data_IF_339732066052
#
_entry.id   IF_339732066052
#
_cell.length_a   1.000
_cell.length_b   1.000
_cell.length_c   1.000
_cell.angle_alpha   90.00
_cell.angle_beta   90.00
_cell.angle_gamma   90.00
#
_symmetry.space_group_name_H-M   'P 1'
#
loop_
_entity.id
_entity.type
_entity.pdbx_description
1 polymer ?
#
# COMPACT_ATOMS: atom_id res chain seq x y z
N UNK A 1 -55.03 -5.38 38.97
CA UNK A 1 -55.74 -4.08 39.87
C UNK A 1 -55.18 -2.83 39.15
N UNK A 2 -55.43 -1.88 38.32
CA UNK A 2 -56.28 -0.42 38.42
C UNK A 2 -55.04 -0.05 39.59
N UNK A 3 -54.82 1.66 39.25
CA UNK A 3 -55.49 2.33 38.28
C UNK A 3 -53.82 3.39 38.37
N UNK A 4 -53.50 3.93 36.97
CA UNK A 4 -54.02 4.98 36.32
C UNK A 4 -54.44 6.80 37.32
N UNK A 5 -53.10 7.81 36.97
CA UNK A 5 -53.47 8.94 38.24
C UNK A 5 -52.88 10.27 36.86
N UNK A 6 -53.37 10.69 36.68
CA UNK A 6 -52.88 11.69 35.55
C UNK A 6 -53.03 12.39 36.95
N UNK A 7 -52.08 13.97 36.57
CA UNK A 7 -51.84 14.84 37.52
C UNK A 7 -51.17 16.47 36.51
N UNK A 8 -51.62 17.81 35.90
CA UNK A 8 -50.76 18.46 35.53
C UNK A 8 -50.21 19.55 35.91
N UNK A 9 -49.23 19.88 35.09
CA UNK A 9 -49.15 21.60 35.08
C UNK A 9 -48.86 22.45 36.11
N UNK A 10 -47.78 23.46 35.54
CA UNK A 10 -47.86 24.93 36.13
C UNK A 10 -46.15 25.08 35.52
N UNK A 11 -45.75 25.83 34.58
CA UNK A 11 -44.18 26.18 34.64
C UNK A 11 -43.85 27.66 35.24
N UNK A 12 -43.15 27.96 36.20
CA UNK A 12 -42.46 29.11 36.86
C UNK A 12 -41.58 29.72 36.01
N UNK A 13 -41.81 30.65 35.15
CA UNK A 13 -41.33 31.60 35.08
C UNK A 13 -40.26 32.94 35.66
N UNK A 14 -39.54 32.42 35.76
CA UNK A 14 -38.60 33.72 36.51
C UNK A 14 -38.23 35.01 35.36
N UNK A 15 -39.00 36.08 35.61
CA UNK A 15 -38.85 37.06 34.80
C UNK A 15 -37.15 37.58 35.79
N UNK A 16 -36.40 38.29 34.83
CA UNK A 16 -34.89 39.15 35.54
C UNK A 16 -35.36 40.09 34.94
N UNK A 17 -35.41 40.86 35.78
CA UNK A 17 -35.57 42.67 35.68
C UNK A 17 -34.07 43.53 36.21
N UNK A 18 -33.71 44.07 34.77
CA UNK A 18 -32.77 44.63 34.60
C UNK A 18 -33.14 45.93 35.06
N UNK A 19 -32.06 46.35 36.13
CA UNK A 19 -32.22 47.82 36.71
C UNK A 19 -30.62 48.71 36.12
N UNK A 20 -31.05 49.56 35.47
CA UNK A 20 -30.14 50.70 35.09
C UNK A 20 -29.00 50.96 36.21
N UNK A 21 -27.66 51.20 35.93
CA UNK A 21 -26.84 52.04 36.95
C UNK A 21 -26.52 52.78 35.47
N UNK A 22 -26.29 54.06 36.59
CA UNK A 22 -25.14 55.46 36.35
C UNK A 22 -24.05 55.98 35.87
N UNK A 23 -23.78 55.74 34.91
CA UNK A 23 -22.54 56.45 34.03
C UNK A 23 -22.08 57.51 34.63
N UNK A 24 -20.85 57.42 34.98
CA UNK A 24 -20.03 58.31 35.81
C UNK A 24 -18.61 59.00 34.91
N UNK A 25 -18.78 59.57 34.62
CA UNK A 25 -17.57 60.59 33.43
C UNK A 25 -16.78 61.41 34.03
N UNK A 26 -15.11 60.87 34.13
CA UNK A 26 -14.26 61.49 34.41
C UNK A 26 -13.26 61.90 33.39
N UNK A 27 -13.51 63.02 33.13
CA UNK A 27 -12.22 63.56 32.07
C UNK A 27 -11.33 63.35 32.55
N UNK A 28 -9.82 63.00 32.22
CA UNK A 28 -8.68 63.53 31.98
C UNK A 28 -8.11 64.22 30.70
N UNK A 29 -7.62 65.10 30.70
CA UNK A 29 -7.05 66.13 29.88
C UNK A 29 -5.81 65.64 29.96
N UNK A 30 -4.70 65.16 28.75
CA UNK A 30 -3.61 65.50 29.07
C UNK A 30 -3.09 65.04 27.48
N UNK A 31 -2.26 65.45 27.04
CA UNK A 31 -1.17 65.22 25.87
C UNK A 31 -1.42 64.28 24.74
N UNK A 32 -1.69 64.86 23.80
CA UNK A 32 -1.86 64.20 21.96
C UNK A 32 0.04 64.22 21.64
N UNK A 33 0.52 62.94 22.28
CA UNK A 33 1.88 62.17 21.57
C UNK A 33 1.10 61.61 20.10
N UNK A 34 1.75 61.96 18.93
CA UNK A 34 1.87 61.26 17.55
C UNK A 34 1.96 59.72 17.88
N UNK A 35 0.98 59.07 17.57
CA UNK A 35 1.55 57.98 17.12
C UNK A 35 1.78 57.24 15.37
N UNK A 36 3.04 57.59 15.41
CA UNK A 36 3.64 57.56 13.79
C UNK A 36 2.90 55.83 14.13
N UNK A 37 2.14 55.52 13.09
CA UNK A 37 2.06 54.45 12.34
C UNK A 37 3.75 53.76 11.85
N UNK A 38 3.67 52.85 12.30
CA UNK A 38 4.66 51.88 12.33
C UNK A 38 4.12 50.95 11.68
N UNK A 39 3.52 51.09 10.27
CA UNK A 39 3.02 49.91 9.62
C UNK A 39 4.51 48.87 9.61
N UNK A 40 4.94 48.36 9.96
CA UNK A 40 5.59 47.50 10.45
C UNK A 40 5.36 46.33 9.30
N UNK A 41 6.11 45.76 8.26
CA UNK A 41 5.52 44.85 7.05
C UNK A 41 5.72 43.70 8.01
N UNK A 42 4.56 42.87 8.01
CA UNK A 42 4.56 41.75 8.46
C UNK A 42 4.69 41.26 7.06
N UNK A 43 6.15 40.98 6.65
CA UNK A 43 6.22 40.22 5.41
C UNK A 43 6.08 38.69 6.08
N UNK A 44 4.91 38.54 5.75
CA UNK A 44 4.26 36.90 4.88
C UNK A 44 5.58 36.07 5.04
N UNK A 45 6.16 35.84 6.20
CA UNK A 45 7.03 34.56 6.11
C UNK A 45 5.90 33.48 5.44
N UNK A 46 6.14 33.34 3.96
CA UNK A 46 6.66 32.20 3.49
C UNK A 46 6.61 31.05 4.21
N UNK A 47 5.85 30.33 5.01
CA UNK A 47 5.84 28.98 5.74
C UNK A 47 6.26 28.29 4.82
N UNK A 48 8.10 27.96 4.96
CA UNK A 48 8.06 27.21 4.07
C UNK A 48 7.59 25.68 4.66
N UNK A 49 6.61 25.29 3.15
CA UNK A 49 6.47 24.58 3.39
C UNK A 49 6.94 22.95 3.61
N UNK A 50 6.90 22.09 4.54
CA UNK A 50 7.42 21.59 4.90
C UNK A 50 7.57 20.43 4.31
N UNK A 51 8.82 19.90 4.33
CA UNK A 51 8.74 18.71 2.83
C UNK A 51 8.95 17.70 3.30
N UNK A 52 8.46 16.36 2.93
CA UNK A 52 8.63 15.15 3.06
C UNK A 52 10.43 14.62 3.73
N UNK A 53 10.62 14.01 4.33
CA UNK A 53 11.95 13.47 4.47
C UNK A 53 12.27 12.47 3.48
N UNK A 54 13.50 12.28 2.73
CA UNK A 54 13.94 11.21 2.14
C UNK A 54 13.82 10.01 2.98
N UNK A 55 13.42 8.84 2.67
CA UNK A 55 13.63 7.61 3.44
C UNK A 55 15.19 7.22 2.99
N UNK A 56 16.18 6.96 3.56
CA UNK A 56 17.66 7.01 3.74
C UNK A 56 18.19 5.47 2.85
N UNK A 57 18.52 5.67 1.49
CA UNK A 57 18.97 4.35 0.79
C UNK A 57 19.29 3.15 1.76
N UNK A 58 18.75 1.67 1.24
CA UNK A 58 19.20 0.76 2.03
C UNK A 58 20.77 0.79 1.78
N UNK A 59 21.24 -0.15 3.10
CA UNK A 59 22.63 -0.36 3.70
C UNK A 59 22.99 -1.59 2.37
N UNK A 60 22.43 -2.62 2.40
CA UNK A 60 22.95 -3.15 1.43
C UNK A 60 22.02 -3.07 -0.08
N UNK A 61 22.17 -1.83 -1.17
CA UNK A 61 21.70 -1.99 -2.22
C UNK A 61 21.30 -3.20 -3.50
N UNK A 62 20.45 -2.89 -4.09
CA UNK A 62 20.87 -4.49 -5.40
C UNK A 62 21.59 -3.48 -6.10
N UNK A 63 22.59 -4.64 -6.57
CA UNK A 63 23.22 -4.20 -7.55
C UNK A 63 22.69 -4.39 -8.76
N UNK A 64 23.86 -3.74 -10.13
CA UNK A 64 23.36 -3.49 -10.79
C UNK A 64 22.58 -4.61 -11.91
N UNK A 65 21.42 -4.51 -12.65
CA UNK A 65 20.56 -5.65 -13.52
C UNK A 65 21.89 -6.74 -13.90
N UNK A 66 23.01 -6.59 -14.59
CA UNK A 66 23.52 -6.96 -15.33
C UNK A 66 24.72 -8.05 -14.28
N UNK A 67 25.09 -8.11 -13.22
CA UNK A 67 25.60 -8.26 -12.21
C UNK A 67 24.94 -9.04 -11.14
N UNK A 68 23.94 -9.10 -11.35
CA UNK A 68 23.08 -10.22 -10.39
C UNK A 68 22.24 -11.44 -11.71
N UNK A 69 23.12 -11.37 -12.97
CA UNK A 69 22.42 -12.27 -13.45
C UNK A 69 22.09 -13.58 -13.66
N UNK A 70 23.20 -13.90 -12.43
CA UNK A 70 23.37 -15.73 -12.24
C UNK A 70 22.47 -15.75 -11.08
N UNK A 71 22.12 -14.59 -10.53
CA UNK A 71 21.44 -15.23 -9.37
C UNK A 71 19.66 -15.78 -9.64
N UNK A 72 19.76 -16.75 -9.05
CA UNK A 72 18.86 -17.79 -9.06
C UNK A 72 17.74 -18.08 -7.89
N UNK A 73 18.36 -18.11 -6.72
CA UNK A 73 18.03 -18.42 -4.50
C UNK A 73 18.41 -16.84 -4.13
N UNK A 74 16.94 -16.60 -3.76
CA UNK A 74 16.84 -15.28 -3.07
C UNK A 74 15.73 -15.30 -2.68
N UNK A 75 15.27 -14.36 -1.26
CA UNK A 75 13.57 -14.41 -1.13
C UNK A 75 13.56 -12.69 -1.33
N UNK A 76 12.07 -12.87 -1.16
CA UNK A 76 11.60 -11.03 -1.25
C UNK A 76 9.90 -11.07 -0.23
N UNK A 77 10.11 -9.67 0.16
CA UNK A 77 8.97 -9.52 1.23
C UNK A 77 8.07 -8.76 0.16
N UNK A 78 6.14 -9.65 0.26
CA UNK A 78 5.62 -8.50 0.45
C UNK A 78 4.37 -7.96 1.09
N UNK A 79 3.61 -6.98 1.18
CA UNK A 79 2.70 -6.39 2.04
C UNK A 79 2.25 -5.01 1.50
N UNK A 80 1.24 -4.90 2.29
CA UNK A 80 0.64 -3.35 2.20
C UNK A 80 -0.41 -2.97 3.09
N UNK A 81 -0.80 -1.93 3.03
CA UNK A 81 -2.04 -0.76 3.68
C UNK A 81 -0.89 -0.58 5.14
N UNK A 82 -0.19 0.12 5.43
CA UNK A 82 0.42 0.12 6.79
C UNK A 82 0.22 1.56 7.71
N UNK A 83 -0.71 2.45 6.75
CA UNK A 83 -1.56 3.35 7.57
C UNK A 83 -2.01 3.32 8.96
N UNK A 84 -1.97 4.15 10.00
CA UNK A 84 -2.32 4.08 11.42
C UNK A 84 -3.24 4.95 11.57
N UNK A 85 -4.01 5.06 12.85
CA UNK A 85 -4.59 6.01 13.18
C UNK A 85 -4.29 7.61 13.69
N UNK A 86 -3.30 7.33 13.72
CA UNK A 86 -2.57 8.31 14.63
C UNK A 86 -1.59 9.18 13.86
N UNK A 87 -1.45 8.64 12.27
CA UNK A 87 -0.48 9.28 11.10
C UNK A 87 -0.48 10.35 11.89
N UNK A 88 0.57 11.14 11.31
CA UNK A 88 0.70 12.61 11.67
C UNK A 88 1.08 12.98 12.89
N UNK A 89 0.86 12.07 14.16
CA UNK A 89 0.59 12.39 15.52
C UNK A 89 1.72 11.24 16.04
N UNK A 90 2.14 10.42 15.75
CA UNK A 90 2.97 9.10 16.56
C UNK A 90 3.64 8.62 15.19
N UNK A 91 4.24 7.56 15.58
CA UNK A 91 4.76 6.60 14.74
C UNK A 91 3.75 5.31 14.43
N UNK A 92 3.75 4.85 13.12
CA UNK A 92 2.62 3.62 13.16
C UNK A 92 2.83 2.40 14.06
N UNK A 93 2.36 1.96 15.10
CA UNK A 93 2.79 1.10 15.87
C UNK A 93 2.38 -0.04 15.50
N UNK A 94 1.57 -0.72 15.00
CA UNK A 94 1.61 -1.91 14.31
C UNK A 94 1.95 -2.33 13.33
N UNK A 95 2.05 -1.02 12.59
CA UNK A 95 3.60 -1.64 11.39
C UNK A 95 5.24 -1.58 11.69
N UNK A 96 5.29 -0.78 12.61
CA UNK A 96 6.70 -1.15 13.76
C UNK A 96 7.00 -2.89 14.22
N UNK A 97 5.55 -3.01 14.49
CA UNK A 97 5.70 -4.33 15.02
C UNK A 97 6.16 -5.27 13.58
N UNK A 98 5.45 -4.91 13.06
CA UNK A 98 5.75 -6.03 11.20
C UNK A 98 6.99 -5.44 10.68
N UNK A 99 7.72 -4.46 10.58
CA UNK A 99 8.82 -4.18 10.33
C UNK A 99 9.68 -4.78 11.56
N UNK A 100 9.60 -5.18 12.81
CA UNK A 100 10.66 -5.24 13.69
C UNK A 100 10.40 -7.12 13.17
N UNK A 101 9.69 -7.68 12.72
CA UNK A 101 9.76 -8.78 12.34
C UNK A 101 10.02 -9.08 11.00
N UNK A 102 9.37 -8.08 10.09
CA UNK A 102 10.28 -8.39 9.10
C UNK A 102 12.22 -8.35 9.03
N UNK A 103 12.79 -7.50 10.03
CA UNK A 103 14.21 -7.11 10.25
C UNK A 103 15.00 -8.49 10.97
N UNK A 104 13.81 -9.04 11.71
CA UNK A 104 14.41 -10.24 12.18
C UNK A 104 14.75 -11.52 11.02
N UNK A 105 13.34 -11.29 10.15
CA UNK A 105 13.25 -12.20 9.03
C UNK A 105 15.08 -11.96 8.01
N UNK A 106 14.95 -10.71 7.79
CA UNK A 106 15.73 -10.29 7.07
C UNK A 106 17.44 -10.82 7.77
N UNK A 107 17.50 -10.71 9.06
CA UNK A 107 18.99 -11.40 9.50
C UNK A 107 18.97 -12.74 9.52
N UNK A 108 17.94 -13.41 10.28
CA UNK A 108 17.62 -14.72 10.22
C UNK A 108 18.01 -15.52 8.66
N UNK A 109 17.71 -14.83 7.38
CA UNK A 109 17.93 -15.85 6.34
C UNK A 109 18.93 -14.87 5.53
N UNK A 110 20.03 -13.57 5.99
CA UNK A 110 21.13 -13.06 5.51
C UNK A 110 22.05 -14.14 5.15
N UNK A 111 22.81 -15.68 5.77
CA UNK A 111 23.75 -16.56 5.63
C UNK A 111 23.40 -17.47 4.56
N UNK A 112 22.05 -17.67 4.39
CA UNK A 112 21.31 -18.81 3.58
C UNK A 112 21.14 -18.95 2.48
N UNK A 113 20.71 -19.55 1.91
CA UNK A 113 21.08 -19.54 0.07
C UNK A 113 19.65 -18.83 -0.13
N UNK A 114 18.72 -18.18 0.68
CA UNK A 114 17.58 -17.80 0.39
C UNK A 114 17.84 -16.06 1.26
N UNK A 115 18.68 -15.29 0.87
CA UNK A 115 18.89 -13.79 1.84
C UNK A 115 17.05 -13.16 1.37
N UNK A 116 16.84 -12.56 1.90
CA UNK A 116 16.00 -11.36 1.88
C UNK A 116 16.82 -10.43 0.95
N UNK A 117 16.07 -10.00 -0.26
CA UNK A 117 17.25 -9.17 -1.10
C UNK A 117 16.37 -7.78 -1.31
N UNK A 118 14.68 -7.62 -1.51
CA UNK A 118 14.13 -6.48 -1.33
C UNK A 118 12.61 -6.61 -0.84
N UNK A 119 12.23 -5.56 -0.75
CA UNK A 119 10.58 -5.39 -0.15
C UNK A 119 9.63 -4.95 -1.24
N UNK A 120 8.83 -5.35 -1.59
CA UNK A 120 7.82 -4.77 -2.10
C UNK A 120 6.54 -4.31 -1.05
N UNK A 121 5.97 -3.13 -1.12
CA UNK A 121 4.86 -2.92 -0.35
C UNK A 121 4.16 -2.09 -1.44
N UNK A 122 2.76 -2.51 -1.05
CA UNK A 122 1.43 -2.37 -2.19
C UNK A 122 0.72 -0.75 -1.89
N UNK A 123 1.65 0.04 -1.49
CA UNK A 123 0.63 1.12 -1.29
C UNK A 123 -0.23 1.63 0.00
N UNK A 124 -0.93 2.69 0.66
CA UNK A 124 -1.49 3.47 1.47
C UNK A 124 -0.47 3.28 2.77
N UNK A 125 1.11 4.02 2.53
CA UNK A 125 1.60 4.09 3.55
C UNK A 125 1.31 5.23 4.23
N UNK A 126 0.43 5.92 4.12
CA UNK A 126 -0.22 7.01 5.29
C UNK A 126 -1.59 7.38 5.28
N UNK A 127 -2.48 7.76 6.56
CA UNK A 127 -3.59 8.03 5.94
C UNK A 127 -4.02 9.20 5.11
N UNK A 128 -3.10 10.34 4.86
CA UNK A 128 -3.47 11.05 3.85
C UNK A 128 -2.13 11.74 3.15
N UNK A 129 -1.49 11.38 1.72
CA UNK A 129 -0.33 11.77 1.38
C UNK A 129 0.12 12.86 1.00
N UNK A 130 -0.98 13.59 0.97
CA UNK A 130 -0.94 15.27 0.96
C UNK A 130 -0.14 15.92 2.27
N UNK A 131 -0.58 15.15 3.59
CA UNK A 131 -0.03 15.70 4.81
C UNK A 131 1.59 15.06 4.83
N UNK A 132 2.02 15.85 5.10
CA UNK A 132 3.82 16.23 5.12
C UNK A 132 4.11 15.53 6.51
N UNK A 133 3.49 15.16 7.81
CA UNK A 133 3.70 15.05 8.71
C UNK A 133 3.78 13.82 8.99
N UNK A 134 2.35 13.18 8.23
CA UNK A 134 2.04 11.95 8.41
C UNK A 134 3.35 11.01 7.99
N UNK A 135 4.04 11.46 6.55
CA UNK A 135 5.21 11.10 6.11
C UNK A 135 6.24 11.21 7.68
N UNK A 136 6.67 12.41 7.75
CA UNK A 136 7.85 12.65 8.59
C UNK A 136 7.87 11.98 10.15
N UNK A 137 6.70 11.70 10.51
CA UNK A 137 6.46 11.54 11.93
C UNK A 137 6.09 9.79 11.89
N UNK A 138 4.88 9.49 11.36
CA UNK A 138 4.22 8.27 11.21
C UNK A 138 5.55 7.53 10.09
N UNK A 139 5.71 7.36 8.95
CA UNK A 139 6.00 6.69 8.07
C UNK A 139 7.56 5.89 8.15
N UNK A 140 7.91 7.53 7.47
CA UNK A 140 10.19 7.27 7.23
C UNK A 140 10.49 6.90 7.77
N UNK A 141 10.35 7.33 9.71
CA UNK A 141 11.01 6.63 10.45
C UNK A 141 11.26 5.14 10.52
N UNK A 142 10.03 4.40 10.34
CA UNK A 142 9.52 3.18 10.44
C UNK A 142 10.60 2.25 9.39
N UNK A 143 10.18 2.79 8.24
CA UNK A 143 11.22 1.96 6.94
C UNK A 143 12.44 2.65 6.80
N UNK A 144 12.75 3.29 7.65
CA UNK A 144 13.88 3.71 7.70
C UNK A 144 14.85 2.81 8.15
N UNK A 145 14.10 2.09 9.30
CA UNK A 145 14.67 0.89 10.13
C UNK A 145 14.92 -0.11 8.97
N UNK A 146 14.00 -0.37 8.37
CA UNK A 146 14.42 -1.42 7.44
C UNK A 146 14.86 -1.32 6.35
N UNK A 147 15.51 0.20 5.70
CA UNK A 147 16.24 0.16 4.57
C UNK A 147 17.69 0.22 5.45
N UNK A 148 17.87 0.68 6.39
CA UNK A 148 19.39 0.75 6.97
C UNK A 148 19.77 -0.42 8.43
N UNK A 149 18.92 -0.36 8.95
CA UNK A 149 19.13 -1.70 9.92
C UNK A 149 18.60 -3.14 9.60
N UNK A 150 17.39 -3.14 8.88
CA UNK A 150 17.64 -4.86 7.94
C UNK A 150 18.41 -4.43 6.46
N UNK A 151 18.83 -3.42 6.40
CA UNK A 151 19.77 -2.85 4.54
C UNK A 151 19.07 -3.83 3.66
N UNK A 152 17.43 -3.55 3.46
CA UNK A 152 17.41 -4.49 2.86
C UNK A 152 16.32 -2.88 1.77
N UNK A 153 16.31 -2.70 0.32
CA UNK A 153 15.95 -2.80 -0.82
C UNK A 153 14.48 -2.35 -0.78
N UNK A 154 14.21 -0.96 -0.61
CA UNK A 154 12.17 -1.13 -0.21
C UNK A 154 11.61 -0.49 -1.53
N UNK A 155 10.72 -1.13 -2.59
CA UNK A 155 9.74 -0.45 -3.39
C UNK A 155 8.40 -0.53 -2.95
N UNK A 156 8.44 1.05 -2.68
CA UNK A 156 6.56 0.86 -3.05
C UNK A 156 6.00 1.41 -4.07
N UNK A 157 4.63 1.31 -4.33
CA UNK A 157 3.92 1.88 -5.27
C UNK A 157 2.81 2.71 -5.00
N UNK A 158 1.94 3.43 -5.27
CA UNK A 158 1.27 4.63 -4.60
C UNK A 158 -0.31 3.77 -4.45
N UNK A 159 -0.96 4.16 -3.27
CA UNK A 159 -2.18 2.92 -3.07
C UNK A 159 -2.98 4.91 -3.29
N UNK A 160 -4.32 4.52 -3.31
CA UNK A 160 -5.29 5.46 -2.99
C UNK A 160 -5.12 6.28 -2.14
N UNK A 161 -4.69 6.40 -0.87
CA UNK A 161 -4.37 7.25 0.16
C UNK A 161 -2.90 8.38 -0.42
N UNK A 162 -2.13 7.61 -0.78
CA UNK A 162 -1.05 8.73 -1.13
C UNK A 162 -1.26 9.79 -2.15
N UNK A 163 -3.07 10.05 -3.04
CA UNK A 163 -3.07 10.75 -3.60
C UNK A 163 -1.99 11.58 -4.21
N UNK A 164 -1.83 10.45 -5.17
CA UNK A 164 -0.47 11.04 -6.42
C UNK A 164 -1.45 11.78 -7.82
N UNK A 165 -2.74 11.38 -7.59
CA UNK A 165 -3.29 12.74 -8.59
C UNK A 165 -3.17 13.85 -8.43
N UNK A 166 -2.84 14.45 -6.98
CA UNK A 166 -2.60 15.75 -6.35
C UNK A 166 -1.11 16.11 -6.58
N UNK A 167 -0.61 17.45 -6.54
CA UNK A 167 0.47 17.66 -7.00
C UNK A 167 1.37 17.56 -5.48
N UNK A 168 0.40 17.86 -4.00
CA UNK A 168 1.19 17.84 -3.26
C UNK A 168 1.44 16.14 -3.03
N UNK A 169 0.18 15.49 -2.90
CA UNK A 169 0.57 13.79 -2.73
C UNK A 169 1.73 13.42 -3.95
N UNK A 170 1.93 13.66 -4.81
CA UNK A 170 2.97 12.97 -5.41
C UNK A 170 4.13 13.79 -5.16
N UNK A 171 4.43 15.18 -5.20
CA UNK A 171 5.63 15.34 -4.47
C UNK A 171 6.10 14.99 -3.18
N UNK A 172 4.81 14.43 -2.38
CA UNK A 172 4.98 14.11 -0.60
C UNK A 172 5.59 12.14 -1.03
N UNK A 173 5.00 11.82 -1.92
CA UNK A 173 5.52 10.62 -2.53
C UNK A 173 6.76 10.46 -2.51
N UNK A 174 7.39 11.32 -3.94
CA UNK A 174 8.43 11.41 -4.58
C UNK A 174 9.40 11.66 -3.71
N UNK A 175 9.35 12.67 -2.79
CA UNK A 175 10.52 13.23 -1.93
C UNK A 175 10.42 12.06 -0.82
N UNK A 176 9.91 11.19 -0.03
CA UNK A 176 9.55 10.27 0.57
C UNK A 176 10.55 8.80 -0.76
N UNK A 177 10.46 8.64 -1.47
CA UNK A 177 11.04 7.48 -2.61
C UNK A 177 12.10 7.81 -3.74
N UNK A 178 12.56 9.18 -3.57
CA UNK A 178 13.94 9.95 -4.30
C UNK A 178 14.99 8.39 -4.71
N UNK A 179 15.39 8.51 -3.20
CA UNK A 179 16.33 7.56 -3.00
C UNK A 179 16.20 5.46 -3.07
N UNK A 180 15.12 5.53 -3.36
CA UNK A 180 14.42 3.95 -3.49
C UNK A 180 13.96 3.22 -4.31
N UNK A 181 13.62 4.48 -5.85
CA UNK A 181 12.90 3.61 -6.72
C UNK A 181 13.71 3.91 -8.17
N UNK A 182 13.67 3.45 -9.20
CA UNK A 182 14.57 4.29 -10.08
C UNK A 182 14.44 5.62 -10.61
N UNK A 183 15.80 6.45 -10.77
CA UNK A 183 15.49 7.73 -10.86
C UNK A 183 14.54 8.41 -11.84
N UNK A 184 14.60 9.66 -11.93
CA UNK A 184 13.38 9.74 -13.63
C UNK A 184 14.12 10.19 -14.89
N UNK A 185 13.80 9.55 -15.87
CA UNK A 185 14.89 9.20 -17.43
C UNK A 185 15.55 8.00 -16.96
N UNK A 186 15.46 7.36 -16.02
CA UNK A 186 15.31 5.42 -15.97
C UNK A 186 14.58 4.69 -17.07
N UNK A 187 15.01 3.89 -17.94
CA UNK A 187 14.37 3.47 -18.50
C UNK A 187 13.17 2.22 -17.75
N UNK A 188 13.82 2.14 -16.53
CA UNK A 188 13.02 1.30 -15.65
C UNK A 188 12.07 2.31 -15.31
N UNK A 189 12.32 3.69 -15.36
CA UNK A 189 10.56 4.13 -14.54
C UNK A 189 9.89 5.14 -15.62
N UNK A 190 8.37 5.18 -15.49
CA UNK A 190 7.70 5.70 -16.88
C UNK A 190 7.86 7.10 -16.54
N UNK A 191 8.21 7.95 -17.47
CA UNK A 191 8.36 9.30 -17.48
C UNK A 191 7.31 10.42 -16.49
N UNK A 192 7.49 10.88 -15.71
CA UNK A 192 6.38 11.89 -14.75
C UNK A 192 5.51 10.98 -14.21
N UNK A 193 5.98 9.61 -14.17
CA UNK A 193 4.89 8.50 -13.05
C UNK A 193 5.51 8.21 -12.06
N UNK A 194 4.56 7.40 -11.19
CA UNK A 194 4.55 6.33 -10.17
C UNK A 194 5.22 4.63 -10.70
N UNK A 195 4.44 4.58 -11.75
CA UNK A 195 4.70 3.40 -12.24
C UNK A 195 6.37 3.21 -12.55
N UNK A 196 6.69 2.00 -12.30
CA UNK A 196 8.34 1.50 -13.05
C UNK A 196 8.73 -0.10 -12.44
N UNK A 197 9.78 -0.41 -12.94
CA UNK A 197 10.04 -1.58 -12.97
C UNK A 197 11.48 -1.85 -12.24
N UNK A 198 11.69 -3.00 -12.34
CA UNK A 198 13.43 -3.40 -12.08
C UNK A 198 13.77 -5.33 -11.95
N UNK A 199 14.82 -5.41 -12.65
CA UNK A 199 15.26 -6.55 -12.41
C UNK A 199 16.29 -7.10 -11.42
N UNK A 200 15.95 -8.25 -10.71
CA UNK A 200 17.25 -8.82 -9.75
C UNK A 200 17.24 -10.62 -10.16
N UNK A 201 18.11 -10.82 -10.01
CA UNK A 201 18.62 -12.31 -10.51
C UNK A 201 17.94 -12.71 -11.88
N UNK A 202 17.39 -13.97 -11.87
CA UNK A 202 15.79 -14.14 -12.95
C UNK A 202 14.56 -13.76 -13.12
N UNK A 203 14.45 -13.04 -11.89
CA UNK A 203 12.86 -12.13 -11.69
C UNK A 203 13.09 -10.34 -11.99
N UNK A 204 11.96 -10.56 -12.98
CA UNK A 204 11.40 -8.80 -13.08
C UNK A 204 10.38 -8.82 -12.66
N UNK A 205 10.44 -7.45 -12.27
CA UNK A 205 9.55 -6.75 -10.98
C UNK A 205 9.02 -5.65 -11.92
N UNK A 206 7.51 -5.26 -11.46
CA UNK A 206 6.65 -4.60 -12.54
C UNK A 206 5.87 -4.04 -10.80
N UNK A 207 6.06 -2.13 -10.68
CA UNK A 207 5.63 -1.73 -9.56
C UNK A 207 4.39 -0.77 -10.58
N UNK A 208 2.95 -1.30 -10.14
CA UNK A 208 2.17 -0.54 -11.29
C UNK A 208 1.38 0.48 -10.31
N UNK A 209 0.64 1.29 -10.86
CA UNK A 209 0.03 2.51 -10.14
C UNK A 209 -1.13 2.30 -10.34
N UNK A 210 -2.06 1.20 -9.63
CA UNK A 210 -3.20 0.63 -10.08
C UNK A 210 -4.07 2.03 -9.88
N UNK A 211 -4.32 3.46 -9.43
CA UNK A 211 -5.00 4.12 -9.34
C UNK A 211 -5.27 4.56 -11.04
N UNK A 212 -4.47 4.40 -11.61
CA UNK A 212 -4.14 4.87 -12.91
C UNK A 212 -4.17 3.92 -14.00
N UNK A 213 -5.20 2.48 -13.40
CA UNK A 213 -4.88 1.41 -14.41
C UNK A 213 -5.89 1.75 -16.01
N UNK A 214 -6.54 2.95 -15.65
CA UNK A 214 -7.41 3.15 -16.82
C UNK A 214 -6.38 4.14 -17.76
N UNK A 215 -5.36 4.62 -17.92
CA UNK A 215 -4.48 5.35 -18.50
C UNK A 215 -3.74 4.65 -19.59
N UNK A 216 -3.64 5.01 -20.74
CA UNK A 216 -3.25 4.11 -21.73
C UNK A 216 -1.41 4.50 -21.99
N UNK A 217 -1.04 5.17 -21.62
CA UNK A 217 0.32 5.57 -21.58
C UNK A 217 1.09 4.82 -20.66
N UNK A 218 0.33 4.45 -19.12
CA UNK A 218 0.89 3.44 -18.71
C UNK A 218 0.62 2.24 -18.66
N UNK A 219 -0.78 1.31 -19.61
CA UNK A 219 -0.85 0.24 -20.17
C UNK A 219 0.17 -0.02 -21.31
N UNK A 220 0.79 0.95 -21.73
CA UNK A 220 1.41 0.73 -23.35
C UNK A 220 3.09 0.89 -22.66
N UNK A 221 2.99 1.61 -21.50
CA UNK A 221 4.65 1.60 -21.01
C UNK A 221 4.88 0.14 -20.78
N UNK A 222 4.30 -0.29 -19.87
CA UNK A 222 4.05 -1.66 -18.88
C UNK A 222 3.90 -2.97 -20.09
N UNK A 223 3.26 -2.57 -21.12
CA UNK A 223 3.10 -3.36 -22.21
C UNK A 223 4.49 -3.46 -22.75
N UNK A 224 5.02 -2.68 -22.93
CA UNK A 224 6.73 -2.42 -24.02
C UNK A 224 7.84 -3.03 -22.91
N UNK A 225 7.72 -2.94 -21.62
CA UNK A 225 8.71 -3.59 -20.37
C UNK A 225 8.34 -4.85 -20.62
N UNK A 226 7.05 -5.83 -20.63
CA UNK A 226 6.64 -6.87 -21.06
C UNK A 226 7.55 -7.19 -22.23
N UNK A 227 7.00 -6.77 -23.16
CA UNK A 227 7.62 -7.53 -24.41
C UNK A 227 8.70 -7.44 -24.71
N UNK A 228 9.82 -6.33 -24.25
CA UNK A 228 11.60 -6.37 -24.46
C UNK A 228 11.67 -7.12 -23.50
N UNK A 229 11.29 -7.92 -22.67
CA UNK A 229 11.85 -8.25 -21.67
C UNK A 229 12.85 -9.33 -21.88
N UNK A 230 13.83 -9.77 -21.85
CA UNK A 230 15.13 -11.13 -22.11
C UNK A 230 14.36 -12.07 -21.07
N UNK A 231 13.50 -13.36 -21.57
CA UNK A 231 12.18 -14.34 -21.22
C UNK A 231 13.56 -15.43 -20.72
N UNK A 232 14.87 -15.66 -21.38
CA UNK A 232 15.81 -16.53 -21.05
C UNK A 232 16.62 -16.21 -19.53
N UNK A 233 16.74 -14.96 -19.08
CA UNK A 233 17.47 -13.71 -18.28
C UNK A 233 15.61 -13.73 -17.22
N UNK A 234 14.60 -13.69 -17.36
CA UNK A 234 13.70 -13.73 -16.37
C UNK A 234 12.76 -14.05 -16.37
N UNK A 235 12.80 -15.51 -16.01
CA UNK A 235 11.70 -16.75 -16.07
C UNK A 235 10.60 -16.35 -14.85
N UNK A 236 10.93 -15.27 -14.36
CA UNK A 236 9.94 -14.96 -12.98
C UNK A 236 9.72 -13.39 -13.42
N UNK A 237 8.46 -13.22 -13.58
CA UNK A 237 7.50 -11.62 -13.89
C UNK A 237 6.62 -11.92 -13.27
N UNK A 238 7.06 -10.55 -11.84
CA UNK A 238 5.81 -10.47 -10.61
C UNK A 238 5.82 -9.16 -10.83
N UNK A 239 4.44 -9.01 -10.45
CA UNK A 239 3.63 -7.28 -10.63
C UNK A 239 3.09 -7.36 -9.19
N UNK A 240 3.66 -6.12 -8.62
CA UNK A 240 2.81 -5.65 -7.48
C UNK A 240 1.88 -3.87 -7.84
N UNK A 241 1.12 -3.94 -6.85
CA UNK A 241 -0.16 -3.05 -7.57
C UNK A 241 -1.05 -2.81 -6.02
N UNK A 242 -1.93 -1.65 -5.98
CA UNK A 242 -2.30 -1.43 -4.46
C UNK A 242 -3.34 -2.25 -4.90
N UNK A 243 -4.50 -1.70 -5.89
CA UNK A 243 -5.74 -2.70 -5.54
C UNK A 243 -5.68 -3.93 -6.47
N UNK A 244 -6.55 -4.73 -5.72
CA UNK A 244 -6.59 -6.03 -6.17
C UNK A 244 -7.54 -6.73 -7.40
N UNK A 245 -7.16 -6.99 -8.14
CA UNK A 245 -7.92 -8.15 -9.57
C UNK A 245 -8.67 -8.22 -8.72
N UNK A 246 -9.11 -9.46 -8.13
CA UNK A 246 -10.09 -9.91 -7.47
C UNK A 246 -9.80 -9.53 -5.88
N UNK A 247 -11.19 -9.59 -5.19
CA UNK A 247 -10.58 -9.75 -3.59
C UNK A 247 -12.51 -9.78 -2.92
N UNK A 248 -12.26 -10.25 -1.83
CA UNK A 248 -13.48 -11.18 -1.18
C UNK A 248 -13.53 -10.13 0.10
N UNK A 249 -12.72 -8.76 0.05
CA UNK A 249 -13.05 -7.34 0.83
C UNK A 249 -13.77 -6.51 0.42
N UNK A 250 -13.94 -5.63 1.03
CA UNK A 250 -15.31 -4.34 1.00
C UNK A 250 -14.36 -3.79 -0.45
N UNK A 251 -14.05 -3.62 -0.57
CA UNK A 251 -13.70 -3.04 -2.13
C UNK A 251 -13.45 -4.06 -3.62
N UNK A 252 -13.27 -5.37 -3.30
CA UNK A 252 -13.81 -6.09 -4.11
C UNK A 252 -14.68 -6.96 -4.55
N UNK A 253 -15.58 -7.40 -3.37
CA UNK A 253 -16.33 -8.30 -3.44
C UNK A 253 -17.74 -7.67 -3.88
N UNK A 254 -18.85 -7.45 -3.14
CA UNK A 254 -19.78 -7.11 -3.76
C UNK A 254 -19.80 -5.69 -4.79
N UNK A 255 -18.93 -4.61 -4.46
CA UNK A 255 -18.76 -3.42 -5.17
C UNK A 255 -17.55 -3.62 -5.64
N UNK A 256 -17.66 -3.39 -7.25
CA UNK A 256 -16.09 -2.91 -7.94
C UNK A 256 -15.73 -1.15 -8.27
N UNK A 257 -14.26 -0.94 -7.62
CA UNK A 257 -14.42 0.43 -8.11
C UNK A 257 -13.63 -0.01 -9.26
N UNK A 258 -13.35 1.33 -10.32
CA UNK A 258 -12.87 1.78 -11.68
C UNK A 258 -11.44 0.99 -11.79
N UNK A 259 -10.96 1.49 -10.64
CA UNK A 259 -9.37 0.68 -10.78
C UNK A 259 -9.28 -0.90 -11.10
N UNK A 260 -9.95 -1.64 -10.48
CA UNK A 260 -10.25 -3.04 -9.98
C UNK A 260 -11.02 -3.44 -11.78
N UNK A 261 -11.96 -2.99 -11.97
CA UNK A 261 -12.81 -3.48 -13.10
C UNK A 261 -11.33 -3.25 -14.26
N UNK A 262 -10.31 -1.63 -14.27
CA UNK A 262 -9.73 -1.72 -15.41
C UNK A 262 -8.58 -2.63 -15.14
N UNK A 263 -8.08 -3.00 -14.41
CA UNK A 263 -7.33 -4.09 -13.96
C UNK A 263 -7.22 -5.26 -14.50
N UNK A 264 -8.71 -5.74 -14.58
CA UNK A 264 -9.62 -6.99 -14.81
C UNK A 264 -9.41 -7.20 -15.98
N UNK A 265 -9.77 -5.87 -17.06
CA UNK A 265 -10.24 -5.71 -18.36
C UNK A 265 -9.01 -5.50 -19.59
N UNK A 266 -7.64 -4.70 -18.48
CA UNK A 266 -6.93 -4.61 -19.43
C UNK A 266 -5.25 -5.06 -18.83
N UNK A 267 -5.32 -5.15 -17.79
CA UNK A 267 -4.14 -5.98 -17.28
C UNK A 267 -3.62 -7.02 -17.03
N UNK A 268 -4.77 -7.73 -16.77
CA UNK A 268 -5.16 -9.33 -16.55
C UNK A 268 -5.05 -10.08 -17.99
N UNK A 269 -5.66 -10.13 -18.94
CA UNK A 269 -5.35 -10.42 -20.17
C UNK A 269 -3.80 -9.97 -20.54
N UNK A 270 -3.29 -9.04 -20.16
CA UNK A 270 -2.00 -8.60 -20.49
C UNK A 270 -0.42 -9.34 -19.80
N UNK A 271 -1.04 -9.38 -18.79
CA UNK A 271 0.00 -10.89 -17.67
C UNK A 271 -0.54 -12.37 -18.21
N UNK A 272 -1.39 -12.67 -18.41
CA UNK A 272 -1.76 -13.66 -19.10
C UNK A 272 -0.67 -14.19 -19.99
N UNK A 273 -0.52 -13.04 -21.31
CA UNK A 273 -0.15 -13.15 -22.50
C UNK A 273 1.51 -13.22 -22.35
N UNK A 274 2.05 -12.34 -21.13
CA UNK A 274 3.43 -11.91 -20.62
C UNK A 274 4.04 -13.15 -19.63
N UNK A 275 3.14 -14.53 -19.03
CA UNK A 275 3.28 -15.36 -17.87
C UNK A 275 3.69 -14.63 -17.06
N UNK A 276 2.92 -13.73 -16.05
CA UNK A 276 3.06 -13.03 -15.24
C UNK A 276 3.03 -14.46 -14.11
N UNK A 277 3.94 -14.30 -12.94
CA UNK A 277 3.93 -15.70 -12.11
C UNK A 277 3.14 -15.55 -10.67
N UNK A 278 3.35 -13.86 -10.40
CA UNK A 278 2.53 -13.81 -9.17
C UNK A 278 2.12 -12.43 -9.08
N UNK A 279 1.20 -11.43 -8.34
CA UNK A 279 0.67 -10.23 -8.47
C UNK A 279 0.02 -10.18 -7.03
N UNK A 280 1.11 -9.13 -6.19
CA UNK A 280 0.96 -9.01 -5.05
C UNK A 280 0.18 -7.06 -4.98
N UNK A 281 -0.61 -7.14 -3.96
CA UNK A 281 -1.61 -6.52 -3.81
C UNK A 281 -2.08 -6.23 -2.44
N UNK A 282 -2.79 -4.72 -2.20
CA UNK A 282 -2.84 -4.41 -0.95
C UNK A 282 -4.62 -3.71 -1.04
N UNK A 283 -4.43 -2.56 -0.31
CA UNK A 283 -6.24 -2.16 -0.65
C UNK A 283 -7.02 -3.03 0.38
N UNK A 284 -7.15 -4.14 0.35
CA UNK A 284 -8.02 -4.97 1.22
C UNK A 284 -7.04 -5.46 2.50
N UNK A 285 -7.54 -5.08 3.36
CA UNK A 285 -6.64 -5.36 4.93
C UNK A 285 -6.81 -6.31 5.59
N UNK A 286 -6.51 -7.63 4.81
CA UNK A 286 -6.68 -8.56 4.96
C UNK A 286 -5.72 -9.80 4.30
N UNK A 287 -5.50 -10.99 4.46
CA UNK A 287 -4.50 -12.04 3.66
C UNK A 287 -5.30 -13.20 2.76
N UNK A 288 -5.60 -12.98 1.77
CA UNK A 288 -5.98 -13.99 0.95
C UNK A 288 -5.46 -14.33 -0.22
N UNK A 289 -5.57 -15.66 -0.86
CA UNK A 289 -4.84 -15.69 -2.16
C UNK A 289 -5.83 -16.31 -3.32
N UNK A 290 -5.85 -15.68 -4.33
CA UNK A 290 -6.72 -16.63 -5.57
C UNK A 290 -5.11 -17.32 -6.60
N UNK A 291 -5.68 -18.12 -7.32
CA UNK A 291 -5.03 -18.57 -8.35
C UNK A 291 -5.86 -18.61 -9.61
N UNK A 292 -5.42 -17.83 -10.69
CA UNK A 292 -5.57 -18.23 -11.95
C UNK A 292 -4.74 -18.94 -12.83
N UNK A 293 -5.86 -19.92 -13.41
CA UNK A 293 -5.33 -20.84 -13.99
C UNK A 293 -5.61 -20.69 -15.74
N UNK A 294 -5.34 -20.95 -17.19
CA UNK A 294 -5.26 -20.86 -18.04
C UNK A 294 -4.48 -21.29 -19.33
N UNK A 295 -4.90 -20.93 -20.66
CA UNK A 295 -4.17 -22.06 -21.66
C UNK A 295 -4.10 -21.26 -22.98
N UNK A 296 -2.79 -21.31 -23.00
CA UNK A 296 -2.31 -20.25 -24.56
C UNK A 296 -1.51 -21.30 -25.32
N UNK A 297 -1.20 -21.10 -26.55
CA UNK A 297 -0.48 -21.54 -27.65
C UNK A 297 0.52 -22.07 -27.04
N UNK A 298 1.58 -22.18 -25.57
CA UNK A 298 2.77 -23.04 -25.05
C UNK A 298 2.07 -23.84 -24.12
N UNK A 299 1.01 -23.93 -23.62
CA UNK A 299 0.39 -24.83 -22.59
C UNK A 299 -0.24 -24.36 -21.66
N UNK A 300 -0.83 -24.97 -20.50
CA UNK A 300 -1.30 -24.44 -19.17
C UNK A 300 -0.75 -23.58 -18.62
N UNK A 301 -0.67 -22.99 -17.66
CA UNK A 301 -0.69 -21.77 -17.01
C UNK A 301 -1.35 -21.10 -15.89
N UNK A 302 -0.47 -20.96 -14.70
CA UNK A 302 -1.17 -20.74 -13.29
C UNK A 302 -0.54 -19.28 -12.74
N UNK A 303 -1.10 -18.49 -12.43
CA UNK A 303 -0.78 -17.06 -11.81
C UNK A 303 -1.51 -16.99 -10.17
N UNK A 304 -0.74 -16.19 -9.56
CA UNK A 304 -0.82 -16.45 -8.28
C UNK A 304 -1.05 -14.90 -7.79
N UNK A 305 -2.57 -14.83 -7.08
CA UNK A 305 -3.26 -13.31 -6.93
C UNK A 305 -2.85 -13.33 -5.68
N UNK A 306 -1.88 -12.48 -4.68
CA UNK A 306 -2.05 -12.75 -3.50
C UNK A 306 -2.35 -10.92 -3.01
N UNK A 307 -3.19 -11.12 -2.03
CA UNK A 307 -3.58 -10.13 -1.53
C UNK A 307 -2.66 -9.81 0.05
N UNK A 308 -2.12 -8.86 0.77
CA UNK A 308 -1.11 -9.10 1.52
C UNK A 308 -1.26 -7.62 2.36
N UNK A 309 -2.43 -7.16 2.34
CA UNK A 309 -2.93 -5.89 3.13
C UNK A 309 -3.30 -5.64 4.51
N UNK A 310 -1.94 -6.43 5.11
CA UNK A 310 -2.55 -6.48 6.98
C UNK A 310 -0.81 -5.90 7.34
N UNK A 311 -0.52 -4.45 7.07
CA UNK A 311 0.86 -4.18 7.27
C UNK A 311 1.06 -3.15 8.17
N UNK A 312 -0.70 -2.80 8.51
CA UNK A 312 -0.71 -1.92 10.03
C UNK A 312 -1.92 -1.19 10.05
N UNK A 313 -2.91 -1.28 8.42
CA UNK A 313 -4.20 -0.46 8.58
C UNK A 313 -5.12 -1.39 9.70
N UNK A 314 -6.67 -0.38 9.81
CA UNK A 314 -7.44 -1.42 10.59
C UNK A 314 -7.96 -2.89 9.16
N UNK A 315 -7.74 -3.88 10.11
CA UNK A 315 -8.06 -5.13 9.67
C UNK A 315 -9.30 -5.20 9.45
N UNK A 316 -9.68 -5.91 8.03
CA UNK A 316 -10.70 -6.11 7.62
C UNK A 316 -10.92 -7.84 7.43
N UNK A 317 -12.83 -7.93 7.36
CA UNK A 317 -12.96 -9.56 7.11
C UNK A 317 -13.54 -9.68 6.09
N UNK A 318 -13.95 -10.75 6.04
CA UNK A 318 -14.51 -11.31 4.66
C UNK A 318 -15.97 -10.51 4.59
N UNK A 319 -15.94 -10.28 3.12
CA UNK A 319 -17.12 -9.40 2.88
C UNK A 319 -18.02 -9.97 1.80
N UNK A 320 -17.57 -10.90 0.98
CA UNK A 320 -18.10 -11.44 -0.17
C UNK A 320 -17.14 -11.72 -1.33
N UNK A 321 -17.60 -13.08 -2.08
CA UNK A 321 -16.89 -13.47 -3.31
C UNK A 321 -17.08 -12.69 -4.27
N UNK A 322 -16.63 -11.86 -4.95
CA UNK A 322 -16.61 -11.14 -6.43
C UNK A 322 -16.79 -11.84 -7.39
N UNK A 323 -18.09 -10.80 -7.89
CA UNK A 323 -18.69 -11.49 -9.50
C UNK A 323 -17.53 -11.39 -10.40
N UNK A 324 -17.74 -12.89 -10.93
CA UNK A 324 -16.48 -13.49 -11.64
C UNK A 324 -17.10 -13.22 -13.35
N UNK A 325 -18.72 -13.60 -13.31
CA UNK A 325 -19.25 -14.37 -14.43
C UNK A 325 -18.64 -13.05 -16.26
N UNK A 326 -18.27 -12.23 -15.84
CA UNK A 326 -17.87 -11.36 -17.70
C UNK A 326 -16.47 -11.36 -17.44
N UNK A 327 -15.69 -11.63 -16.10
CA UNK A 327 -14.67 -12.25 -16.38
C UNK A 327 -13.92 -13.47 -17.21
N UNK A 328 -14.67 -14.40 -16.58
CA UNK A 328 -14.67 -15.62 -17.13
C UNK A 328 -15.02 -16.16 -18.56
N UNK A 329 -16.53 -15.48 -18.59
CA UNK A 329 -17.26 -15.21 -20.26
C UNK A 329 -16.12 -14.49 -21.20
N UNK A 330 -15.38 -13.78 -20.78
CA UNK A 330 -14.54 -12.71 -21.45
C UNK A 330 -13.23 -13.81 -21.91
N UNK A 331 -12.76 -14.19 -21.15
CA UNK A 331 -11.80 -15.25 -21.16
C UNK A 331 -12.08 -16.28 -21.75
N UNK A 332 -13.19 -17.00 -22.00
CA UNK A 332 -13.70 -18.46 -22.31
C UNK A 332 -12.87 -19.23 -23.30
N UNK A 333 -12.12 -18.18 -24.02
CA UNK A 333 -11.01 -18.82 -25.59
C UNK A 333 -9.95 -19.31 -24.57
N UNK A 334 -9.43 -18.92 -23.48
CA UNK A 334 -8.31 -19.33 -22.52
C UNK A 334 -8.78 -19.97 -21.82
N UNK A 335 -9.64 -20.61 -21.44
CA UNK A 335 -9.66 -21.78 -20.61
C UNK A 335 -9.75 -20.68 -19.45
N UNK A 336 -9.72 -19.69 -18.82
CA UNK A 336 -9.29 -19.17 -17.98
C UNK A 336 -10.50 -19.71 -16.23
N UNK A 337 -9.52 -19.96 -15.06
CA UNK A 337 -10.50 -20.71 -14.05
C UNK A 337 -9.92 -19.49 -12.80
N UNK A 338 -10.71 -19.29 -12.05
CA UNK A 338 -10.32 -18.47 -10.73
C UNK A 338 -10.34 -19.16 -9.65
N UNK A 339 -9.86 -19.79 -8.67
CA UNK A 339 -9.77 -20.70 -7.27
C UNK A 339 -9.10 -19.32 -6.27
N UNK A 340 -10.34 -19.27 -5.25
CA UNK A 340 -9.88 -18.77 -4.19
C UNK A 340 -9.22 -19.98 -3.24
N UNK A 341 -7.77 -20.08 -3.26
CA UNK A 341 -7.33 -21.03 -2.68
C UNK A 341 -7.00 -20.63 -1.05
N UNK A 342 -7.30 -19.13 -0.43
CA UNK A 342 -7.05 -18.81 1.06
C UNK A 342 -8.31 -17.87 1.52
N UNK A 343 -9.01 -18.06 1.89
CA UNK A 343 -9.84 -17.01 2.28
C UNK A 343 -9.95 -16.33 3.39
N UNK A 344 -9.95 -14.50 3.85
CA UNK A 344 -9.68 -14.47 5.07
C UNK A 344 -11.21 -14.92 5.94
N UNK A 345 -10.48 -14.76 6.88
CA UNK A 345 -11.49 -15.20 8.16
C UNK A 345 -12.96 -13.93 8.38
N UNK A 346 -14.21 -14.49 8.27
CA UNK A 346 -15.28 -13.41 8.63
C UNK A 346 -15.33 -12.99 9.77
N UNK A 347 -14.57 -13.29 10.75
CA UNK A 347 -14.27 -12.71 12.20
C UNK A 347 -13.11 -11.68 12.22
N UNK A 348 -13.19 -10.91 12.50
CA UNK A 348 -12.18 -9.47 12.18
C UNK A 348 -10.92 -9.74 12.71
N UNK A 349 -11.68 -10.21 14.15
CA UNK A 349 -10.00 -10.33 15.10
C UNK A 349 -9.56 -11.92 14.55
N UNK A 350 -9.80 -12.57 13.75
CA UNK A 350 -8.93 -13.75 13.72
C UNK A 350 -8.08 -13.97 12.38
N UNK A 351 -8.37 -12.35 11.87
CA UNK A 351 -7.38 -11.77 10.60
C UNK A 351 -6.21 -11.09 10.96
N UNK A 352 -5.04 -11.29 11.37
CA UNK A 352 -3.76 -11.02 11.26
C UNK A 352 -3.14 -9.65 10.45
N UNK A 353 -2.21 -9.00 11.36
CA UNK A 353 -1.27 -8.27 10.87
C UNK A 353 -0.17 -9.59 10.16
N UNK A 354 0.18 -8.88 9.28
CA UNK A 354 1.30 -9.85 8.49
C UNK A 354 1.76 -9.21 7.42
N UNK A 355 2.95 -10.28 6.91
CA UNK A 355 3.65 -9.63 5.46
C UNK A 355 3.98 -11.42 5.37
N UNK A 356 4.55 -11.32 4.04
CA UNK A 356 4.83 -12.78 2.88
C UNK A 356 6.26 -12.40 2.76
N UNK A 357 6.67 -13.49 2.94
CA UNK A 357 8.28 -14.00 2.04
C UNK A 357 8.21 -14.36 0.81
N UNK A 358 8.01 -14.71 0.01
CA UNK A 358 8.60 -14.86 -1.18
C UNK A 358 10.05 -15.75 -1.66
N UNK A 359 10.05 -16.86 -1.56
CA UNK A 359 11.61 -17.54 -1.79
C UNK A 359 11.55 -17.82 -3.52
N UNK A 360 12.23 -17.63 -3.90
CA UNK A 360 12.71 -17.81 -5.56
C UNK A 360 13.72 -18.83 -5.25
N UNK A 361 13.74 -19.90 -5.81
CA UNK A 361 14.42 -20.83 -6.50
C UNK A 361 14.62 -21.25 -7.91
N UNK A 362 15.11 -20.88 -8.76
CA UNK A 362 15.14 -20.89 -10.60
C UNK A 362 13.64 -20.74 -10.78
N UNK A 363 12.81 -21.51 -11.05
CA UNK A 363 11.48 -20.97 -11.53
C UNK A 363 10.24 -21.30 -10.41
N UNK A 364 11.02 -21.64 -9.72
CA UNK A 364 10.06 -22.11 -8.12
C UNK A 364 9.86 -21.36 -7.58
N UNK A 365 8.63 -20.90 -6.96
CA UNK A 365 8.31 -19.70 -5.86
C UNK A 365 7.61 -20.58 -5.07
N UNK A 366 7.77 -19.98 -3.55
CA UNK A 366 6.90 -20.44 -2.47
C UNK A 366 6.69 -19.50 -1.57
N UNK A 367 5.94 -19.43 -1.27
CA UNK A 367 5.33 -18.33 -0.28
C UNK A 367 5.38 -18.68 0.99
N UNK A 368 5.50 -17.92 2.33
CA UNK A 368 5.45 -18.32 3.54
C UNK A 368 4.78 -17.22 3.96
N UNK A 369 3.46 -17.15 5.32
CA UNK A 369 2.88 -16.17 5.48
C UNK A 369 3.47 -16.02 7.02
N UNK A 370 3.64 -14.58 7.34
CA UNK A 370 4.03 -14.14 9.13
C UNK A 370 3.07 -13.81 9.76
N UNK A 371 2.25 -14.01 10.56
CA UNK A 371 1.32 -12.85 11.44
C UNK A 371 1.91 -12.76 12.08
N UNK A 372 1.75 -11.22 12.98
CA UNK A 372 2.69 -10.59 13.63
C UNK A 372 1.54 -10.32 15.01
N UNK A 373 2.29 -10.28 16.04
CA UNK A 373 1.87 -9.86 17.35
C UNK A 373 0.72 -11.44 18.53
N UNK A 374 -0.24 -10.67 18.11
CA UNK A 374 -1.67 -11.69 18.35
C UNK A 374 -2.04 -12.97 17.41
N UNK A 375 -1.28 -12.14 16.08
CA UNK A 375 -1.46 -13.05 14.50
C UNK A 375 -0.33 -14.33 14.58
N UNK A 376 0.83 -14.56 15.74
CA UNK A 376 1.52 -14.92 15.49
C UNK A 376 1.14 -16.64 15.60
N UNK A 377 1.63 -17.42 14.84
CA UNK A 377 1.29 -18.85 14.20
C UNK A 377 0.14 -18.51 12.98
N UNK A 378 -0.03 -17.79 12.52
CA UNK A 378 -1.16 -17.42 11.58
C UNK A 378 -0.70 -18.64 10.67
N UNK A 379 -1.60 -19.61 10.36
CA UNK A 379 -1.21 -20.68 9.12
C UNK A 379 -2.48 -20.73 8.05
N UNK A 380 -2.79 -19.55 7.44
CA UNK A 380 -3.86 -19.58 6.02
C UNK A 380 -3.76 -21.46 5.21
N UNK A 381 -2.60 -21.52 4.99
CA UNK A 381 -3.12 -22.52 4.41
C UNK A 381 -2.81 -23.85 5.30
N UNK A 382 -2.51 -25.73 5.28
CA UNK A 382 -2.00 -26.43 6.41
C UNK A 382 -1.02 -26.32 6.71
N UNK A 383 -0.10 -24.83 6.57
CA UNK A 383 1.00 -24.70 7.36
C UNK A 383 0.34 -23.29 7.08
N UNK A 384 1.89 -22.12 7.40
CA UNK A 384 1.83 -20.62 7.19
C UNK A 384 2.78 -20.72 5.47
N UNK A 385 2.88 -22.01 5.04
CA UNK A 385 3.52 -21.81 3.98
C UNK A 385 2.96 -22.93 2.55
N UNK A 386 3.00 -22.68 1.41
CA UNK A 386 2.69 -22.75 0.03
C UNK A 386 3.82 -22.78 -1.45
N UNK A 387 3.74 -23.86 -1.86
CA UNK A 387 4.33 -24.29 -3.11
C UNK A 387 3.51 -23.10 -4.65
N UNK A 388 3.78 -21.96 -5.14
CA UNK A 388 3.46 -22.14 -6.11
C UNK A 388 3.19 -22.65 -7.81
N UNK A 389 2.99 -23.94 -7.56
CA UNK A 389 3.56 -24.61 -8.95
C UNK A 389 1.64 -25.34 -8.64
N UNK A 390 1.50 -26.14 -9.83
CA UNK A 390 0.18 -26.76 -10.13
C UNK A 390 0.55 -28.34 -8.96
N UNK A 391 -0.83 -29.06 -8.07
CA UNK A 391 -0.37 -29.78 -7.81
C UNK A 391 0.21 -31.58 -8.89
#
# INVERSE_FOLDING_TARGET
MKEIGFGGSVPIVKRITLVPRPVVLFFFAGSLAAFLAMTGALSGAHQEQEHVKPIPPPATPLPPEAQSRDVARFSFIAYGDTRGRRDGVAIQYEHSLVVDSMIAQVKRLQTTKYPVRFVLQSGDAVVNGQDTQQWNISFVPVISRLTTEGGVPYFLVPGNHEATDSPAGLRNYLDALSALIPPEGSPRRMPGHTTYSFGYGNTFVVGLDANTAGDDKQYQWVTSQLEGLDRDRYVNVIVFCHQAPFSSGPHGGAKLEQPTVDLRARYMPLFNAHHVRAVFSGHEHLFEHWVERYTDASGPHRMDLVVSGGGGAPIYAYSGEPDLHDYLKANEASKVTLQHLVKPSVERGLNPYHFVIVRVDGEKLDIEVFGVDVGSGFQPYRSNNVELQDP
#
